data_IF_536982607245
#
_entry.id   IF_536982607245
#
_cell.length_a   1.000
_cell.length_b   1.000
_cell.length_c   1.000
_cell.angle_alpha   90.00
_cell.angle_beta   90.00
_cell.angle_gamma   90.00
#
_symmetry.space_group_name_H-M   'P 1'
#
loop_
_entity.id
_entity.type
_entity.pdbx_description
1 polymer ?
#
# COMPACT_ATOMS: atom_id res chain seq x y z
N UNK A 1 -25.65 -11.82 10.39
CA UNK A 1 -26.73 -10.54 10.73
C UNK A 1 -25.63 -9.82 9.83
N UNK A 2 -25.87 -9.96 8.35
CA UNK A 2 -24.85 -9.42 7.32
C UNK A 2 -25.50 -8.35 6.02
N UNK A 3 -26.70 -8.59 6.62
CA UNK A 3 -27.68 -7.64 5.06
C UNK A 3 -27.21 -6.36 4.59
N UNK A 4 -26.83 -5.37 5.99
CA UNK A 4 -26.22 -4.24 5.77
C UNK A 4 -24.99 -4.25 4.93
N UNK A 5 -23.78 -5.14 5.78
CA UNK A 5 -22.62 -5.34 5.29
C UNK A 5 -22.44 -5.33 3.81
N UNK A 6 -23.91 -6.75 3.34
CA UNK A 6 -23.51 -7.13 1.46
C UNK A 6 -24.28 -6.24 0.88
N UNK A 7 -25.43 -5.36 1.47
CA UNK A 7 -25.59 -4.43 0.88
C UNK A 7 -24.52 -2.60 0.40
N UNK A 8 -23.78 -2.35 1.23
CA UNK A 8 -22.61 -1.75 1.37
C UNK A 8 -21.76 -2.42 0.45
N UNK A 9 -20.98 -3.63 0.67
CA UNK A 9 -20.02 -4.11 -0.28
C UNK A 9 -20.71 -4.08 -1.82
N UNK A 10 -22.08 -4.27 -1.78
CA UNK A 10 -22.38 -4.48 -3.18
C UNK A 10 -22.54 -2.80 -3.78
N UNK A 11 -22.93 -2.05 -2.99
CA UNK A 11 -23.10 -0.27 -3.75
C UNK A 11 -21.59 0.16 -3.96
N UNK A 12 -20.71 -0.22 -2.78
CA UNK A 12 -19.16 0.11 -3.09
C UNK A 12 -18.81 -0.40 -4.62
N UNK A 13 -18.83 -2.26 -4.37
CA UNK A 13 -18.67 -2.68 -6.22
C UNK A 13 -19.00 -2.36 -7.57
N UNK A 14 -20.31 -2.38 -6.97
CA UNK A 14 -21.23 -1.63 -8.58
C UNK A 14 -20.80 0.29 -8.60
N UNK A 15 -19.35 0.85 -8.22
CA UNK A 15 -19.63 1.91 -8.46
C UNK A 15 -17.48 2.21 -8.89
N UNK A 16 -17.45 0.91 -8.63
CA UNK A 16 -15.90 0.84 -9.03
C UNK A 16 -15.35 -0.28 -9.48
N UNK A 17 -15.82 -0.70 -10.98
CA UNK A 17 -15.14 -1.73 -11.86
C UNK A 17 -13.63 -1.81 -12.17
N UNK A 18 -12.96 -0.41 -11.60
CA UNK A 18 -11.06 -0.73 -11.56
C UNK A 18 -10.67 -0.23 -10.10
N UNK A 19 -10.46 -0.72 -9.93
CA UNK A 19 -9.63 -1.08 -8.38
C UNK A 19 -10.67 -1.09 -7.29
N UNK A 20 -11.10 -2.32 -7.35
CA UNK A 20 -11.66 -2.90 -5.65
C UNK A 20 -10.03 -3.13 -4.78
N UNK A 21 -9.90 -2.36 -3.70
CA UNK A 21 -8.73 -2.03 -3.02
C UNK A 21 -8.74 -3.23 -2.22
N UNK A 22 -10.00 -4.11 -1.78
CA UNK A 22 -9.92 -5.47 -1.33
C UNK A 22 -9.29 -6.22 -2.10
N UNK A 23 -9.26 -6.19 -3.68
CA UNK A 23 -8.29 -6.96 -4.72
C UNK A 23 -7.06 -6.51 -4.78
N UNK A 24 -6.97 -5.00 -4.49
CA UNK A 24 -5.41 -4.07 -4.30
C UNK A 24 -4.54 -4.81 -3.17
N UNK A 25 -5.64 -4.86 -2.34
CA UNK A 25 -4.66 -5.50 -0.47
C UNK A 25 -4.20 -7.10 -0.71
N UNK A 26 -5.23 -7.59 -1.63
CA UNK A 26 -5.35 -9.23 -1.74
C UNK A 26 -3.71 -9.34 -2.89
N UNK A 27 -4.01 -8.50 -3.98
CA UNK A 27 -2.85 -8.79 -4.59
C UNK A 27 -1.31 -8.36 -4.67
N UNK A 28 -1.15 -7.26 -3.08
CA UNK A 28 0.22 -7.39 -3.10
C UNK A 28 0.33 -7.90 -1.49
N UNK A 29 -0.83 -8.97 -0.65
CA UNK A 29 -1.08 -9.51 0.35
C UNK A 29 -0.89 -11.17 -0.68
N UNK A 30 -0.09 -11.73 -0.55
CA UNK A 30 -0.09 -13.26 -0.80
C UNK A 30 -0.22 -13.54 0.21
N UNK A 31 -0.46 -15.18 0.50
CA UNK A 31 -0.05 -16.25 1.71
C UNK A 31 1.03 -16.33 2.36
N UNK A 32 2.69 -16.14 1.43
CA UNK A 32 3.81 -15.64 1.73
C UNK A 32 3.91 -14.17 2.15
N UNK A 33 3.08 -13.56 2.39
CA UNK A 33 3.49 -12.53 2.71
C UNK A 33 3.57 -12.35 4.56
N UNK A 34 4.29 -11.45 4.81
CA UNK A 34 4.84 -11.15 6.70
C UNK A 34 3.52 -11.51 7.55
N UNK A 35 3.97 -12.52 8.25
CA UNK A 35 2.63 -12.62 9.64
C UNK A 35 1.80 -10.76 9.83
N UNK A 36 2.71 -10.18 10.37
CA UNK A 36 2.31 -8.92 10.20
C UNK A 36 1.08 -7.91 9.65
N UNK A 37 1.33 -8.60 8.16
CA UNK A 37 0.03 -8.28 7.31
C UNK A 37 -0.85 -8.98 6.94
N UNK A 38 -1.16 -10.47 7.88
CA UNK A 38 -2.06 -11.24 7.82
C UNK A 38 -2.81 -10.97 9.36
N UNK A 39 -2.14 -10.42 10.31
CA UNK A 39 -2.54 -10.21 11.63
C UNK A 39 -3.57 -8.79 10.98
N UNK A 40 -3.36 -7.85 10.29
CA UNK A 40 -4.02 -6.09 9.86
C UNK A 40 -4.80 -6.95 9.33
N UNK A 41 -4.66 -7.46 8.24
CA UNK A 41 -6.38 -8.25 7.55
C UNK A 41 -7.30 -8.66 8.31
N UNK A 42 -6.93 -9.61 9.20
CA UNK A 42 -7.64 -10.84 10.35
C UNK A 42 -8.20 -9.07 11.39
N UNK A 43 -7.40 -7.95 11.49
CA UNK A 43 -8.27 -7.00 12.53
C UNK A 43 -9.35 -6.00 11.64
N UNK A 44 -9.13 -5.70 10.46
CA UNK A 44 -10.16 -4.65 9.71
C UNK A 44 -11.52 -4.29 9.88
N UNK A 45 -11.70 -3.57 10.39
CA UNK A 45 -13.24 -3.28 10.28
C UNK A 45 -13.72 -2.91 9.06
N UNK A 46 -14.91 -2.83 8.76
CA UNK A 46 -15.31 -1.88 7.92
C UNK A 46 -14.92 -0.32 7.18
N UNK A 47 -15.01 0.42 8.39
CA UNK A 47 -14.33 1.23 8.81
C UNK A 47 -12.97 1.92 8.28
N UNK A 48 -12.17 0.72 8.45
CA UNK A 48 -10.83 0.63 7.95
C UNK A 48 -10.66 0.81 6.84
N UNK A 49 -11.67 -0.34 5.39
CA UNK A 49 -11.59 -0.32 4.52
C UNK A 49 -11.98 0.99 3.55
N UNK A 50 -12.38 1.74 4.26
CA UNK A 50 -12.89 3.41 3.63
C UNK A 50 -11.50 4.24 3.57
N UNK A 51 -11.14 4.28 4.74
CA UNK A 51 -9.32 4.80 5.07
C UNK A 51 -8.56 4.46 4.00
N UNK A 52 -8.66 2.49 4.28
CA UNK A 52 -7.47 1.96 2.76
C UNK A 52 -7.49 2.55 1.66
N UNK A 53 -9.11 3.05 1.11
CA UNK A 53 -9.50 3.44 0.03
C UNK A 53 -9.16 4.93 -0.06
N UNK A 54 -9.32 5.59 0.99
CA UNK A 54 -8.77 7.05 0.98
C UNK A 54 -7.29 7.02 0.25
N UNK A 55 -6.91 6.23 1.48
CA UNK A 55 -4.86 6.67 1.21
C UNK A 55 -4.42 6.01 -0.28
N UNK A 56 -4.87 4.96 -0.52
CA UNK A 56 -4.62 3.68 -1.33
C UNK A 56 -4.73 4.42 -2.72
N UNK A 57 -6.28 4.96 -2.97
CA UNK A 57 -6.45 5.28 -4.18
C UNK A 57 -6.30 6.64 -4.20
N UNK A 58 -7.01 7.28 -3.42
CA UNK A 58 -7.46 8.74 -3.59
C UNK A 58 -5.94 9.73 -3.08
N UNK A 59 -5.34 9.18 -2.06
CA UNK A 59 -4.16 10.15 -1.69
C UNK A 59 -3.19 9.39 -2.72
N UNK A 60 -2.76 8.27 -2.94
CA UNK A 60 -2.01 7.59 -4.20
C UNK A 60 -1.96 7.98 -5.25
N UNK A 61 -2.99 9.01 -5.72
CA UNK A 61 -3.42 9.82 -6.60
C UNK A 61 -3.42 11.32 -6.87
N UNK A 62 -3.43 11.94 -5.57
CA UNK A 62 -3.12 13.19 -5.79
C UNK A 62 -1.58 13.42 -5.29
N UNK A 63 -1.03 12.99 -4.22
CA UNK A 63 0.61 12.84 -3.49
C UNK A 63 1.65 12.38 -4.57
N UNK A 64 2.68 13.52 -4.18
CA UNK A 64 4.04 12.80 -5.06
C UNK A 64 4.21 11.77 -3.82
N UNK A 65 5.11 10.83 -4.81
CA UNK A 65 5.58 9.36 -4.06
C UNK A 65 6.85 10.76 -2.65
N UNK A 66 7.01 11.56 -2.89
CA UNK A 66 7.59 11.85 -1.49
C UNK A 66 6.85 12.49 -0.65
N UNK A 67 5.54 12.58 -0.70
CA UNK A 67 4.84 12.89 0.49
C UNK A 67 4.02 11.97 0.66
N UNK A 68 4.23 10.53 0.12
CA UNK A 68 3.76 9.53 0.42
C UNK A 68 4.53 8.81 1.22
N UNK A 69 5.91 9.21 1.27
CA UNK A 69 6.75 8.57 1.87
C UNK A 69 7.31 9.15 2.85
N UNK A 70 7.03 10.89 3.40
CA UNK A 70 6.80 11.10 4.78
C UNK A 70 5.83 11.17 5.36
N UNK A 71 4.20 10.89 4.55
CA UNK A 71 3.48 9.99 5.39
C UNK A 71 3.45 9.09 6.18
N UNK A 72 4.47 7.94 5.21
CA UNK A 72 4.60 7.03 5.80
C UNK A 72 5.41 6.39 7.05
N UNK A 73 7.22 7.40 6.73
CA UNK A 73 7.42 7.83 8.07
C UNK A 73 6.99 8.30 9.11
N UNK A 74 6.35 9.12 8.95
CA UNK A 74 5.59 9.92 10.03
C UNK A 74 4.53 8.99 10.99
N UNK A 75 4.19 7.53 10.30
CA UNK A 75 3.38 7.01 10.73
C UNK A 75 4.30 6.08 11.39
N UNK A 76 5.55 5.25 10.88
CA UNK A 76 6.29 4.11 11.08
C UNK A 76 7.00 4.94 12.77
N UNK A 77 7.40 5.99 12.55
CA UNK A 77 8.04 6.50 13.94
C UNK A 77 7.03 6.87 14.99
N UNK A 78 6.19 6.66 15.14
CA UNK A 78 4.96 7.04 16.13
C UNK A 78 4.09 5.85 16.85
N UNK A 79 5.54 5.97 18.31
CA UNK A 79 4.44 4.82 19.45
C UNK A 79 3.81 5.48 20.03
N UNK A 80 2.13 5.30 19.95
CA UNK A 80 1.64 5.47 21.33
C UNK A 80 0.53 4.25 21.44
N UNK A 81 0.73 3.51 22.64
CA UNK A 81 0.15 2.63 22.87
C UNK A 81 -1.67 2.28 22.70
N UNK A 82 -1.98 3.99 22.43
CA UNK A 82 -3.58 4.26 22.81
C UNK A 82 -4.04 4.00 21.32
N UNK A 83 -2.80 4.77 20.67
CA UNK A 83 -3.43 4.24 18.79
C UNK A 83 -2.65 3.32 18.10
N UNK A 84 -1.94 2.65 18.41
CA UNK A 84 -1.38 1.28 17.70
C UNK A 84 -1.71 1.11 16.56
N UNK A 85 -3.11 0.18 16.65
CA UNK A 85 -4.04 0.30 15.90
C UNK A 85 -4.46 1.08 14.57
N UNK A 86 -4.49 2.02 15.59
CA UNK A 86 -4.54 3.26 13.96
C UNK A 86 -3.22 3.96 13.14
N UNK A 87 -2.05 4.04 14.04
CA UNK A 87 -0.68 3.92 13.12
C UNK A 87 -0.64 2.71 12.32
N UNK A 88 -0.96 1.44 12.57
CA UNK A 88 -0.89 0.35 12.04
C UNK A 88 -1.28 0.51 10.60
N UNK A 89 -2.75 1.08 10.75
CA UNK A 89 -3.62 0.91 9.32
C UNK A 89 -3.30 2.20 8.60
N UNK A 90 -2.58 2.74 8.83
CA UNK A 90 -2.11 4.43 8.50
C UNK A 90 -0.85 3.51 7.62
N UNK A 91 -0.04 3.57 8.63
CA UNK A 91 1.70 2.55 7.79
C UNK A 91 1.15 1.80 6.53
N UNK A 92 0.33 0.96 7.13
CA UNK A 92 -0.07 -0.35 6.35
C UNK A 92 -0.61 0.35 4.71
N UNK A 93 -1.71 1.38 5.02
CA UNK A 93 -2.05 2.27 3.88
C UNK A 93 -1.10 3.14 3.19
N UNK A 94 -0.19 3.71 3.85
CA UNK A 94 0.69 4.46 2.94
C UNK A 94 1.68 3.41 2.29
N UNK A 95 2.00 3.02 2.77
CA UNK A 95 3.02 1.39 2.20
C UNK A 95 2.46 1.32 0.71
N UNK A 96 1.17 0.41 0.85
CA UNK A 96 0.29 -0.16 -0.09
C UNK A 96 0.27 0.95 -1.17
N UNK A 97 -0.20 2.13 -1.00
CA UNK A 97 -0.51 3.41 -1.81
C UNK A 97 1.03 3.79 -2.73
N UNK A 98 1.80 3.69 -1.90
CA UNK A 98 3.48 3.82 -2.40
C UNK A 98 3.40 2.98 -4.03
N UNK A 99 3.61 1.49 -3.22
CA UNK A 99 3.87 0.57 -4.16
C UNK A 99 3.07 0.60 -5.65
N UNK A 100 1.26 1.46 -5.40
CA UNK A 100 0.38 1.29 -6.42
C UNK A 100 0.58 2.44 -6.89
N UNK A 101 1.24 3.53 -6.45
CA UNK A 101 1.21 4.38 -7.22
C UNK A 101 2.85 4.70 -7.77
N UNK A 102 3.82 3.97 -7.75
CA UNK A 102 4.67 3.39 -8.52
C UNK A 102 4.69 2.46 -9.47
N UNK A 103 3.69 1.47 -9.24
CA UNK A 103 2.95 0.55 -10.32
C UNK A 103 2.30 0.92 -11.49
N UNK A 104 1.65 2.00 -10.87
CA UNK A 104 0.74 3.03 -11.67
C UNK A 104 1.52 3.90 -13.16
N UNK A 105 2.29 4.44 -12.79
CA UNK A 105 3.46 5.72 -13.05
C UNK A 105 4.35 4.93 -13.69
N UNK A 106 4.85 3.53 -13.28
CA UNK A 106 5.95 2.96 -13.73
C UNK A 106 6.97 3.15 -13.44
N UNK A 107 7.95 2.46 -12.73
CA UNK A 107 9.33 2.74 -12.16
C UNK A 107 10.33 3.86 -12.61
N UNK A 108 10.37 3.77 -14.26
CA UNK A 108 11.08 4.33 -14.90
C UNK A 108 11.11 5.65 -14.86
N UNK A 109 9.91 6.64 -14.66
CA UNK A 109 9.32 7.57 -14.54
C UNK A 109 9.49 8.24 -13.70
N UNK A 110 9.99 7.84 -12.60
CA UNK A 110 10.85 8.10 -11.07
C UNK A 110 11.72 8.83 -11.28
N UNK A 111 11.99 10.35 -10.33
CA UNK A 111 13.22 11.45 -10.85
C UNK A 111 13.91 10.40 -9.90
N UNK A 112 15.17 10.64 -10.23
CA UNK A 112 16.56 10.06 -9.44
C UNK A 112 16.33 10.08 -7.90
N UNK A 113 16.24 11.82 -7.51
CA UNK A 113 16.02 11.61 -6.26
C UNK A 113 14.77 11.13 -5.41
N UNK A 114 13.71 10.86 -6.84
CA UNK A 114 12.73 10.16 -5.73
C UNK A 114 13.13 8.72 -5.82
N UNK A 115 13.52 7.89 -6.48
CA UNK A 115 14.38 6.60 -6.21
C UNK A 115 15.32 6.54 -5.40
N UNK A 116 16.41 7.36 -4.98
CA UNK A 116 16.56 7.17 -4.03
C UNK A 116 16.26 7.25 -2.38
N UNK A 117 15.19 7.91 -2.50
CA UNK A 117 14.25 7.81 -0.83
C UNK A 117 13.46 6.78 -1.50
N UNK A 118 12.90 5.87 -2.19
CA UNK A 118 11.88 4.77 -2.93
C UNK A 118 12.84 3.43 -2.39
N UNK A 119 14.10 3.72 -2.94
CA UNK A 119 14.93 1.45 -1.92
C UNK A 119 15.21 1.59 -1.05
N UNK A 120 16.05 2.48 -0.27
CA UNK A 120 15.63 2.57 1.30
C UNK A 120 14.51 1.71 1.82
N UNK A 121 13.35 2.15 1.41
CA UNK A 121 11.78 1.88 1.15
C UNK A 121 11.71 0.51 1.15
N UNK A 122 11.96 0.39 -0.17
CA UNK A 122 12.01 -1.11 -0.62
C UNK A 122 12.63 -2.19 0.38
N UNK A 123 13.90 -1.75 1.02
CA UNK A 123 14.70 -2.78 1.75
C UNK A 123 13.60 -3.02 3.42
N UNK A 124 13.18 -2.04 3.54
CA UNK A 124 12.37 -1.60 4.58
C UNK A 124 11.52 -2.80 4.98
N UNK A 125 11.29 -3.00 5.93
CA UNK A 125 10.51 -4.23 6.74
C UNK A 125 9.05 -4.78 6.27
N UNK A 126 8.74 -3.63 6.41
CA UNK A 126 7.19 -3.64 5.40
C UNK A 126 6.92 -4.03 3.87
N UNK A 127 7.74 -3.82 3.32
CA UNK A 127 7.98 -3.72 1.91
C UNK A 127 8.88 -5.03 1.24
N UNK A 128 9.68 -5.27 2.03
CA UNK A 128 10.54 -6.63 1.47
C UNK A 128 9.77 -7.71 1.65
N UNK A 129 9.20 -7.96 3.06
CA UNK A 129 9.04 -9.19 3.55
C UNK A 129 7.34 -9.47 3.43
N UNK A 130 6.74 -8.06 3.42
CA UNK A 130 5.34 -7.81 3.41
C UNK A 130 4.83 -7.99 2.46
N UNK A 131 5.49 -7.43 1.48
CA UNK A 131 4.24 -7.03 0.28
C UNK A 131 5.02 -7.32 -1.35
N UNK A 132 4.21 -8.31 -2.36
CA UNK A 132 4.92 -8.77 -3.24
C UNK A 132 5.12 -7.62 -4.65
N UNK A 133 3.88 -6.74 -4.43
CA UNK A 133 4.56 -5.21 -5.42
C UNK A 133 5.75 -4.81 -4.92
N UNK A 134 6.17 -5.19 -4.37
CA UNK A 134 8.00 -4.15 -3.43
C UNK A 134 8.60 -4.70 -4.95
N UNK A 135 8.62 -6.52 -4.84
CA UNK A 135 9.33 -7.47 -5.47
C UNK A 135 9.39 -6.72 -6.74
N UNK A 136 8.02 -6.96 -7.66
CA UNK A 136 8.03 -6.52 -8.44
C UNK A 136 8.66 -4.91 -9.50
N UNK A 137 9.07 -3.99 -8.30
CA UNK A 137 9.52 -2.92 -8.51
C UNK A 137 11.18 -3.14 -8.63
N UNK A 138 11.52 -3.84 -7.62
CA UNK A 138 12.79 -4.20 -7.19
C UNK A 138 13.61 -5.10 -8.60
N UNK A 139 12.40 -6.29 -9.02
CA UNK A 139 12.94 -6.54 -10.45
C UNK A 139 12.93 -5.50 -11.25
N UNK A 140 11.79 -4.51 -11.49
CA UNK A 140 12.33 -3.53 -12.36
C UNK A 140 13.34 -2.42 -12.63
N UNK A 141 13.68 -2.30 -11.21
CA UNK A 141 14.72 -1.88 -11.38
C UNK A 141 15.89 -2.51 -11.73
N UNK A 142 16.23 -3.71 -10.99
CA UNK A 142 16.89 -4.45 -11.69
C UNK A 142 17.30 -4.72 -13.23
N UNK A 143 16.02 -4.86 -13.69
CA UNK A 143 16.25 -5.22 -15.28
C UNK A 143 16.82 -4.02 -15.60
N UNK A 144 16.16 -2.52 -15.45
CA UNK A 144 16.97 -1.23 -15.56
C UNK A 144 18.49 -0.66 -15.60
N UNK A 145 18.98 -1.61 -14.86
CA UNK A 145 20.44 -1.16 -14.13
C UNK A 145 20.58 -2.13 -15.13
N UNK A 146 20.63 -3.15 -15.62
CA UNK A 146 21.18 -4.29 -16.48
C UNK A 146 20.65 -3.81 -17.71
N UNK A 147 19.87 -2.78 -18.54
CA UNK A 147 19.94 -2.63 -19.88
C UNK A 147 18.53 -3.52 -20.81
N UNK A 148 17.79 -4.00 -19.67
CA UNK A 148 17.29 -5.10 -20.35
C UNK A 148 15.52 -4.46 -20.59
N UNK A 149 15.70 -2.79 -20.21
CA UNK A 149 14.31 -1.84 -19.65
C UNK A 149 14.76 -0.69 -20.49
#
# INVERSE_FOLDING_TARGET
MDTVNEKIHNEYSKRNKNNDVYTIICDNITNVSCDKFKIIKALLKSTDYITFNLIINEYGQKYSIVDLLNSYDFYKHRSDPRNWFTFLIYECGYALAIITRIKRDGVTNLSPTDLDRVIPYLDDFWARDGLAGAWDIVFELYRRQNGEL
#
